data_IF_971900032898
#
_entry.id   IF_971900032898
#
_cell.length_a   1.000
_cell.length_b   1.000
_cell.length_c   1.000
_cell.angle_alpha   90.00
_cell.angle_beta   90.00
_cell.angle_gamma   90.00
#
_symmetry.space_group_name_H-M   'P 1'
#
loop_
_entity.id
_entity.type
_entity.pdbx_description
1 polymer ?
#
# COMPACT_ATOMS: atom_id res chain seq x y z
N UNK A 1 -49.69 -22.73 -110.69
CA UNK A 1 -47.87 -23.05 -111.64
C UNK A 1 -47.11 -22.91 -109.97
N UNK A 2 -46.67 -24.37 -109.47
CA UNK A 2 -45.27 -24.26 -108.88
C UNK A 2 -44.71 -22.91 -108.79
N UNK A 3 -44.45 -22.73 -107.47
CA UNK A 3 -42.93 -23.35 -106.56
C UNK A 3 -41.89 -21.85 -105.59
N UNK A 4 -42.12 -22.92 -104.32
CA UNK A 4 -41.27 -22.84 -103.60
C UNK A 4 -40.59 -21.28 -103.05
N UNK A 5 -40.52 -20.81 -102.12
CA UNK A 5 -39.27 -20.30 -101.21
C UNK A 5 -39.26 -21.17 -99.43
N UNK A 6 -38.15 -21.53 -99.24
CA UNK A 6 -37.78 -22.19 -98.28
C UNK A 6 -38.05 -21.36 -96.55
N UNK A 7 -38.46 -21.93 -95.48
CA UNK A 7 -37.68 -21.55 -94.16
C UNK A 7 -37.39 -22.15 -93.61
N UNK A 8 -36.82 -22.22 -92.67
CA UNK A 8 -36.47 -23.30 -92.24
C UNK A 8 -37.25 -23.33 -90.70
N UNK A 9 -37.14 -24.90 -89.96
CA UNK A 9 -37.88 -25.27 -88.54
C UNK A 9 -36.73 -25.21 -87.55
N UNK A 10 -36.59 -24.20 -86.38
CA UNK A 10 -36.12 -24.42 -84.76
C UNK A 10 -36.41 -24.51 -84.09
N UNK A 11 -36.87 -25.67 -83.68
CA UNK A 11 -37.26 -26.25 -82.41
C UNK A 11 -36.58 -25.48 -81.36
N UNK A 12 -37.12 -24.97 -79.76
CA UNK A 12 -36.29 -24.68 -79.04
C UNK A 12 -37.49 -25.11 -77.52
N UNK A 13 -36.92 -26.52 -77.13
CA UNK A 13 -37.93 -27.27 -76.04
C UNK A 13 -38.11 -25.99 -74.73
N UNK A 14 -39.64 -26.02 -74.26
CA UNK A 14 -40.40 -26.06 -73.43
C UNK A 14 -39.42 -26.44 -72.03
N UNK A 15 -38.50 -25.89 -70.91
CA UNK A 15 -38.61 -26.16 -69.47
C UNK A 15 -39.52 -25.78 -69.06
N UNK A 16 -40.69 -26.20 -68.28
CA UNK A 16 -41.36 -25.91 -67.10
C UNK A 16 -40.26 -25.52 -65.91
N UNK A 17 -40.26 -24.39 -65.66
CA UNK A 17 -39.23 -23.89 -64.30
C UNK A 17 -40.63 -24.00 -63.27
N UNK A 18 -40.45 -24.47 -62.22
CA UNK A 18 -41.05 -24.16 -60.98
C UNK A 18 -40.52 -22.95 -60.64
N UNK A 19 -41.32 -22.08 -59.54
CA UNK A 19 -40.99 -21.23 -59.63
C UNK A 19 -41.26 -21.43 -58.51
N UNK A 20 -40.26 -21.46 -57.41
CA UNK A 20 -40.37 -21.15 -55.63
C UNK A 20 -40.09 -19.73 -55.33
N UNK A 21 -40.91 -19.31 -54.96
CA UNK A 21 -40.91 -17.89 -54.13
C UNK A 21 -39.66 -18.05 -53.01
N UNK A 22 -38.62 -17.67 -53.09
CA UNK A 22 -37.70 -17.79 -52.20
C UNK A 22 -36.72 -16.27 -52.73
N UNK A 23 -38.03 -14.93 -51.75
CA UNK A 23 -37.60 -13.54 -51.63
C UNK A 23 -36.73 -13.60 -50.11
N UNK A 24 -35.28 -14.17 -50.53
CA UNK A 24 -33.73 -14.21 -49.57
C UNK A 24 -34.01 -12.87 -48.97
N UNK A 25 -34.78 -12.17 -48.40
CA UNK A 25 -33.94 -11.12 -47.14
C UNK A 25 -34.15 -11.63 -45.93
N UNK A 26 -32.79 -11.75 -46.04
CA UNK A 26 -32.67 -11.98 -44.37
C UNK A 26 -32.52 -10.12 -43.88
N UNK A 27 -33.25 -10.62 -42.96
CA UNK A 27 -33.07 -9.26 -42.27
C UNK A 27 -31.51 -8.67 -41.91
N UNK A 28 -30.72 -7.93 -41.77
CA UNK A 28 -29.63 -7.23 -41.37
C UNK A 28 -29.58 -7.73 -39.98
N UNK A 29 -28.44 -8.67 -39.54
CA UNK A 29 -28.08 -8.85 -38.47
C UNK A 29 -27.97 -7.88 -36.96
N UNK A 30 -28.51 -7.12 -36.19
CA UNK A 30 -28.15 -6.44 -35.48
C UNK A 30 -26.99 -5.95 -35.17
N UNK A 31 -26.54 -4.95 -35.25
CA UNK A 31 -24.53 -5.07 -35.00
C UNK A 31 -24.48 -5.67 -33.56
N UNK A 32 -23.29 -6.32 -33.84
CA UNK A 32 -23.02 -6.85 -32.56
C UNK A 32 -22.15 -5.26 -31.89
N UNK A 33 -22.72 -5.41 -30.66
CA UNK A 33 -22.17 -4.87 -29.60
C UNK A 33 -21.06 -5.21 -29.15
N UNK A 34 -20.30 -4.06 -29.12
CA UNK A 34 -18.61 -4.35 -28.70
C UNK A 34 -17.67 -3.35 -27.31
N UNK A 35 -16.97 -4.09 -27.20
CA UNK A 35 -16.13 -3.25 -26.15
C UNK A 35 -15.65 -2.24 -26.62
N UNK A 36 -15.55 -0.54 -26.74
CA UNK A 36 -14.85 0.52 -26.35
C UNK A 36 -13.72 0.43 -26.22
N UNK A 37 -14.01 0.71 -24.42
CA UNK A 37 -12.82 1.22 -23.98
C UNK A 37 -13.39 0.09 -22.78
N UNK A 38 -12.41 -0.09 -21.65
CA UNK A 38 -11.93 -0.39 -20.25
C UNK A 38 -11.09 -0.05 -19.26
N UNK A 39 -11.80 -0.73 -18.00
CA UNK A 39 -10.60 -0.38 -16.74
C UNK A 39 -10.88 -1.50 -16.10
N UNK A 40 -9.86 -1.64 -15.64
CA UNK A 40 -9.85 -3.27 -14.21
C UNK A 40 -9.42 -2.41 -13.04
N UNK A 41 -10.51 -2.80 -11.74
CA UNK A 41 -10.11 -2.62 -10.64
C UNK A 41 -9.80 -4.16 -9.89
N UNK A 42 -9.25 -3.84 -8.78
CA UNK A 42 -8.90 -5.23 -8.40
C UNK A 42 -9.60 -4.99 -6.75
N UNK A 43 -10.85 -6.09 -6.76
CA UNK A 43 -11.38 -6.64 -5.19
C UNK A 43 -10.61 -7.28 -4.25
N UNK A 44 -9.83 -6.75 -3.34
CA UNK A 44 -9.36 -7.31 -2.21
C UNK A 44 -10.12 -8.23 -1.32
N UNK A 45 -9.59 -9.53 -0.63
CA UNK A 45 -10.09 -9.99 0.67
C UNK A 45 -10.61 -9.34 1.16
N UNK A 46 -11.61 -9.46 2.08
CA UNK A 46 -12.49 -9.19 3.28
C UNK A 46 -12.81 -10.18 4.01
N UNK A 47 -12.33 -9.85 5.64
CA UNK A 47 -12.42 -11.15 6.68
C UNK A 47 -11.71 -12.51 5.95
N UNK A 48 -11.92 -13.74 6.32
CA UNK A 48 -11.07 -14.84 6.48
C UNK A 48 -11.61 -15.82 5.37
N UNK A 49 -12.09 -15.16 4.21
CA UNK A 49 -13.02 -16.38 3.05
C UNK A 49 -12.34 -16.46 2.16
N UNK A 50 -10.80 -15.47 1.81
CA UNK A 50 -10.47 -15.33 0.84
C UNK A 50 -10.62 -15.68 -0.61
N UNK A 51 -11.98 -14.99 -0.81
CA UNK A 51 -12.30 -14.18 -2.09
C UNK A 51 -12.07 -13.43 -2.22
N UNK A 52 -11.60 -12.64 -3.54
CA UNK A 52 -10.91 -11.80 -3.86
C UNK A 52 -11.06 -11.85 -5.76
N UNK A 53 -10.43 -10.82 -6.56
CA UNK A 53 -10.62 -10.39 -7.64
C UNK A 53 -10.68 -9.35 -8.36
N UNK A 54 -11.78 -9.35 -9.86
CA UNK A 54 -11.74 -8.18 -10.14
C UNK A 54 -12.88 -7.52 -10.65
N UNK A 55 -13.12 -6.09 -10.99
CA UNK A 55 -14.15 -5.33 -11.27
C UNK A 55 -13.88 -4.99 -12.87
N UNK A 56 -14.58 -5.49 -13.80
CA UNK A 56 -14.11 -4.69 -15.09
C UNK A 56 -15.09 -3.81 -15.63
N UNK A 57 -14.77 -2.30 -15.74
CA UNK A 57 -15.63 -1.38 -16.14
C UNK A 57 -15.69 -1.00 -17.76
N UNK A 58 -16.42 -1.20 -18.65
CA UNK A 58 -16.47 -1.61 -19.89
C UNK A 58 -17.62 -0.19 -20.69
N UNK A 59 -17.45 0.43 -21.91
CA UNK A 59 -17.80 1.14 -22.78
C UNK A 59 -17.96 0.63 -23.52
N UNK A 60 -19.60 0.36 -24.16
CA UNK A 60 -20.33 -0.55 -25.13
C UNK A 60 -20.38 0.17 -26.41
N UNK A 61 -20.52 -0.69 -27.40
CA UNK A 61 -20.32 0.45 -28.89
C UNK A 61 -21.58 1.14 -28.93
N UNK A 62 -23.26 0.42 -28.07
CA UNK A 62 -24.13 1.00 -28.25
C UNK A 62 -24.48 2.44 -27.43
N UNK A 63 -23.56 2.50 -26.31
CA UNK A 63 -23.65 3.89 -25.50
C UNK A 63 -24.21 3.24 -24.11
N UNK A 64 -23.87 1.63 -23.81
CA UNK A 64 -24.43 0.99 -22.37
C UNK A 64 -22.78 0.95 -21.79
N UNK A 65 -22.88 0.89 -20.63
CA UNK A 65 -21.99 0.41 -19.86
C UNK A 65 -22.34 -0.89 -19.48
N UNK A 66 -21.19 -2.10 -19.14
CA UNK A 66 -21.06 -3.23 -18.34
C UNK A 66 -19.90 -3.18 -17.48
N UNK A 67 -20.00 -3.90 -16.19
CA UNK A 67 -19.75 -4.08 -15.04
C UNK A 67 -19.72 -5.76 -15.20
N UNK A 68 -18.72 -6.38 -15.65
CA UNK A 68 -17.81 -7.81 -15.31
C UNK A 68 -17.05 -7.64 -13.88
N UNK A 69 -17.68 -8.62 -12.82
CA UNK A 69 -17.20 -9.23 -11.70
C UNK A 69 -16.39 -10.29 -12.16
N UNK A 70 -15.30 -10.84 -11.98
CA UNK A 70 -14.59 -12.04 -11.86
C UNK A 70 -13.99 -12.58 -10.33
N UNK A 71 -14.50 -13.38 -9.69
CA UNK A 71 -13.65 -13.66 -8.10
C UNK A 71 -13.63 -14.94 -8.37
N UNK A 72 -12.40 -15.03 -7.53
CA UNK A 72 -11.84 -16.35 -7.22
C UNK A 72 -12.16 -16.70 -5.86
N UNK A 73 -12.52 -18.13 -5.67
CA UNK A 73 -12.64 -18.77 -4.36
C UNK A 73 -14.16 -18.42 -3.40
N UNK A 74 -15.25 -17.88 -4.47
CA UNK A 74 -16.57 -18.00 -4.23
C UNK A 74 -17.41 -19.05 -3.44
N UNK A 75 -17.57 -19.06 -2.54
CA UNK A 75 -18.72 -20.48 -2.23
C UNK A 75 -19.34 -21.36 -3.26
N UNK A 76 -19.14 -22.44 -3.37
CA UNK A 76 -20.00 -23.24 -4.50
C UNK A 76 -21.56 -23.03 -4.45
N UNK A 77 -22.29 -23.14 -4.99
CA UNK A 77 -23.90 -22.89 -5.09
C UNK A 77 -24.26 -21.88 -4.97
N UNK A 78 -23.26 -20.79 -4.17
CA UNK A 78 -23.45 -19.23 -3.60
C UNK A 78 -24.19 -18.46 -4.55
N UNK A 79 -24.87 -17.76 -3.95
CA UNK A 79 -25.55 -16.28 -4.68
C UNK A 79 -24.99 -15.16 -4.35
N UNK A 80 -23.89 -14.00 -4.60
CA UNK A 80 -23.15 -13.31 -3.67
C UNK A 80 -23.77 -11.86 -4.14
N UNK A 81 -24.35 -11.17 -3.68
CA UNK A 81 -24.93 -9.32 -4.07
C UNK A 81 -23.67 -8.81 -4.00
N UNK A 82 -23.74 -7.83 -5.16
CA UNK A 82 -22.52 -6.81 -5.38
C UNK A 82 -23.48 -5.52 -5.64
N UNK A 83 -22.54 -4.27 -5.23
CA UNK A 83 -23.23 -3.17 -5.46
C UNK A 83 -22.18 -2.26 -5.31
N UNK A 84 -21.93 -1.24 -6.10
CA UNK A 84 -21.25 0.38 -6.23
C UNK A 84 -22.19 0.93 -5.06
N UNK A 85 -21.28 1.48 -3.78
CA UNK A 85 -21.76 2.49 -3.07
C UNK A 85 -20.81 3.60 -3.39
N UNK A 86 -21.23 4.65 -3.12
CA UNK A 86 -20.53 5.98 -2.66
C UNK A 86 -19.52 6.13 -1.61
N UNK A 87 -18.45 7.30 -1.62
CA UNK A 87 -17.29 7.96 -1.16
C UNK A 87 -16.18 6.58 -1.53
N UNK A 88 -15.13 6.68 -0.49
CA UNK A 88 -13.97 5.37 -0.13
C UNK A 88 -14.93 4.40 0.38
N UNK A 89 -14.10 3.32 0.61
CA UNK A 89 -14.54 2.20 1.06
C UNK A 89 -14.37 2.43 2.72
N UNK A 90 -13.31 3.15 3.53
CA UNK A 90 -13.20 3.38 4.70
C UNK A 90 -14.56 4.49 5.34
N UNK A 91 -14.82 5.58 4.20
CA UNK A 91 -15.72 6.04 4.81
C UNK A 91 -17.21 5.37 4.41
N UNK A 92 -17.49 4.54 4.23
CA UNK A 92 -18.25 3.84 3.81
C UNK A 92 -19.63 4.68 3.32
N UNK A 93 -20.74 3.91 3.19
CA UNK A 93 -21.48 4.94 2.23
C UNK A 93 -23.10 3.65 1.33
N UNK A 94 -23.71 5.17 1.19
CA UNK A 94 -25.40 4.24 0.20
C UNK A 94 -24.59 3.74 -0.73
N UNK A 95 -25.87 2.84 -1.53
CA UNK A 95 -25.50 2.18 -2.62
C UNK A 95 -26.05 3.19 -3.69
N UNK A 96 -25.00 3.33 -5.05
CA UNK A 96 -25.01 3.84 -6.01
C UNK A 96 -25.47 3.20 -7.22
N UNK A 97 -25.30 2.10 -7.16
CA UNK A 97 -25.53 0.97 -8.29
C UNK A 97 -26.01 -0.40 -7.72
N UNK A 98 -26.78 -1.31 -8.19
CA UNK A 98 -26.99 -2.27 -7.56
C UNK A 98 -26.53 -3.26 -8.91
N UNK A 99 -25.61 -4.28 -8.26
CA UNK A 99 -24.71 -5.17 -9.83
C UNK A 99 -25.36 -6.63 -9.24
N UNK A 100 -25.67 -7.22 -10.31
CA UNK A 100 -26.01 -8.53 -11.21
C UNK A 100 -25.18 -9.53 -9.74
N UNK A 101 -26.07 -9.90 -8.90
CA UNK A 101 -25.59 -11.37 -8.05
C UNK A 101 -24.43 -12.04 -8.59
N UNK A 102 -23.12 -12.09 -8.09
CA UNK A 102 -22.02 -12.87 -8.58
C UNK A 102 -22.56 -14.58 -8.20
N UNK A 103 -22.15 -15.21 -8.91
CA UNK A 103 -22.65 -16.61 -9.44
C UNK A 103 -21.33 -17.75 -8.88
N UNK A 104 -21.66 -17.94 -7.24
CA UNK A 104 -20.75 -18.85 -6.90
C UNK A 104 -19.87 -19.61 -7.16
N UNK A 105 -20.37 -20.29 -8.27
CA UNK A 105 -19.71 -21.80 -8.53
C UNK A 105 -18.49 -21.40 -9.49
N UNK A 106 -18.93 -20.09 -10.87
CA UNK A 106 -17.96 -19.13 -11.85
C UNK A 106 -17.08 -18.38 -11.27
N UNK A 107 -17.67 -17.66 -10.05
CA UNK A 107 -17.46 -16.37 -9.98
C UNK A 107 -17.72 -15.68 -10.42
N UNK A 108 -18.42 -15.25 -11.33
CA UNK A 108 -18.78 -14.35 -12.60
C UNK A 108 -20.15 -13.56 -12.13
N UNK A 109 -20.30 -12.07 -12.24
CA UNK A 109 -21.68 -11.70 -13.18
C UNK A 109 -21.18 -10.81 -13.82
N UNK A 110 -21.96 -9.94 -14.58
CA UNK A 110 -21.98 -8.91 -15.66
C UNK A 110 -23.36 -8.38 -15.54
N UNK A 111 -23.39 -6.90 -15.42
CA UNK A 111 -24.69 -5.78 -15.10
C UNK A 111 -24.05 -4.77 -16.72
N UNK A 112 -25.52 -4.58 -17.35
CA UNK A 112 -25.34 -3.51 -17.96
C UNK A 112 -26.18 -2.79 -17.69
N UNK A 113 -25.94 -1.24 -17.91
CA UNK A 113 -26.83 -0.14 -17.13
C UNK A 113 -26.20 1.44 -18.02
N UNK A 114 -26.99 1.94 -17.55
CA UNK A 114 -26.88 2.99 -18.39
C UNK A 114 -27.31 4.40 -17.14
N UNK A 115 -27.89 4.30 -16.61
CA UNK A 115 -27.91 5.23 -14.74
C UNK A 115 -28.07 4.18 -13.90
N UNK A 116 -27.62 5.53 -12.42
CA UNK A 116 -27.55 4.42 -11.30
C UNK A 116 -29.42 4.06 -11.02
N UNK A 117 -29.01 3.76 -9.92
CA UNK A 117 -30.07 3.19 -8.76
C UNK A 117 -31.12 4.57 -8.96
N UNK A 118 -30.86 5.87 -9.02
CA UNK A 118 -31.83 6.80 -8.48
C UNK A 118 -32.35 7.31 -10.07
N UNK A 119 -31.62 7.05 -11.07
CA UNK A 119 -32.84 7.16 -12.30
C UNK A 119 -31.72 8.22 -13.31
N UNK A 120 -30.33 8.66 -12.45
CA UNK A 120 -29.34 9.67 -13.06
C UNK A 120 -28.33 9.09 -13.85
N UNK A 121 -28.57 9.80 -15.27
CA UNK A 121 -27.89 9.00 -15.95
C UNK A 121 -25.78 9.03 -15.61
N UNK A 122 -24.83 7.95 -16.23
CA UNK A 122 -23.47 7.97 -15.85
C UNK A 122 -22.91 7.61 -17.08
N UNK A 123 -21.74 8.36 -17.78
CA UNK A 123 -20.92 8.03 -18.29
C UNK A 123 -20.22 7.16 -17.98
N UNK A 124 -19.13 6.72 -19.13
CA UNK A 124 -18.03 6.44 -18.71
C UNK A 124 -16.82 6.48 -18.33
N UNK A 125 -16.60 7.96 -18.41
CA UNK A 125 -15.49 9.26 -17.95
C UNK A 125 -16.10 9.60 -16.95
N UNK A 126 -17.33 9.74 -16.13
CA UNK A 126 -18.36 10.11 -14.56
C UNK A 126 -17.47 8.54 -13.74
N UNK A 127 -17.81 7.72 -14.70
CA UNK A 127 -17.59 6.26 -13.84
C UNK A 127 -15.99 6.19 -13.35
N UNK A 128 -14.91 6.60 -14.27
CA UNK A 128 -13.85 6.52 -13.75
C UNK A 128 -13.43 7.78 -13.19
N UNK A 129 -14.27 8.20 -12.84
CA UNK A 129 -13.96 9.61 -12.02
C UNK A 129 -15.24 9.77 -10.88
N UNK A 130 -15.34 8.13 -10.40
CA UNK A 130 -16.63 8.38 -9.59
C UNK A 130 -15.94 7.61 -8.46
N UNK A 131 -16.99 8.72 -7.25
CA UNK A 131 -16.38 8.89 -6.09
C UNK A 131 -16.87 7.54 -5.43
N UNK A 132 -16.37 6.21 -5.03
CA UNK A 132 -17.23 4.62 -4.88
C UNK A 132 -16.43 3.76 -4.64
N UNK A 133 -17.26 2.92 -4.14
CA UNK A 133 -16.28 1.52 -4.09
C UNK A 133 -16.77 0.21 -4.57
N UNK A 134 -16.39 -0.65 -4.50
CA UNK A 134 -17.28 -1.87 -4.80
C UNK A 134 -17.22 -2.83 -3.73
N UNK A 135 -18.65 -3.58 -2.96
CA UNK A 135 -18.55 -4.84 -2.15
C UNK A 135 -18.99 -5.91 -3.10
N UNK A 136 -18.62 -7.16 -2.43
CA UNK A 136 -19.38 -8.12 -2.73
C UNK A 136 -20.17 -8.86 -1.24
N UNK A 137 -20.86 -8.99 -1.13
CA UNK A 137 -21.40 -9.96 0.06
C UNK A 137 -21.32 -11.42 0.33
N UNK A 138 -21.41 -12.28 1.54
CA UNK A 138 -21.28 -13.60 1.56
C UNK A 138 -22.62 -14.29 0.84
N UNK A 139 -24.01 -13.24 1.12
CA UNK A 139 -25.27 -13.97 0.53
C UNK A 139 -26.45 -13.15 0.70
N UNK A 140 -27.95 -12.85 0.08
CA UNK A 140 -28.94 -12.40 0.47
C UNK A 140 -29.13 -12.39 1.90
N UNK A 141 -28.85 -13.41 2.73
CA UNK A 141 -29.47 -13.40 3.89
C UNK A 141 -27.71 -12.70 5.01
N UNK A 142 -26.96 -12.27 4.39
CA UNK A 142 -25.93 -12.45 5.02
C UNK A 142 -25.09 -11.30 4.37
N UNK A 143 -25.78 -9.75 4.60
CA UNK A 143 -25.57 -8.71 3.29
C UNK A 143 -24.60 -8.10 4.68
N UNK A 144 -24.62 -8.41 5.67
CA UNK A 144 -23.58 -7.54 6.35
C UNK A 144 -21.95 -7.79 6.31
N UNK A 145 -22.03 -9.30 5.57
CA UNK A 145 -20.62 -10.12 5.47
C UNK A 145 -20.20 -9.60 4.47
N UNK A 146 -19.30 -8.91 4.39
CA UNK A 146 -18.84 -8.55 3.04
C UNK A 146 -17.46 -8.96 2.63
N UNK A 147 -17.28 -9.97 1.45
CA UNK A 147 -16.28 -11.17 1.33
C UNK A 147 -14.86 -10.61 0.22
N UNK A 148 -15.33 -9.54 -0.70
CA UNK A 148 -14.35 -8.85 -1.16
C UNK A 148 -14.75 -7.20 -1.42
N UNK A 149 -14.04 -6.47 -1.46
CA UNK A 149 -14.21 -4.64 -1.56
C UNK A 149 -12.98 -4.00 -2.24
N UNK A 150 -13.26 -3.31 -2.80
CA UNK A 150 -12.25 -2.32 -3.77
C UNK A 150 -12.57 -0.85 -3.95
N UNK A 151 -11.98 0.13 -3.40
CA UNK A 151 -12.01 1.20 -4.04
C UNK A 151 -12.10 1.43 -5.80
N UNK A 152 -12.87 2.13 -6.28
CA UNK A 152 -12.87 2.41 -7.75
C UNK A 152 -12.70 3.94 -8.35
N UNK A 153 -12.76 4.35 -9.28
CA UNK A 153 -12.80 5.40 -10.01
C UNK A 153 -11.68 6.29 -9.34
N UNK A 154 -12.08 7.56 -8.93
CA UNK A 154 -11.15 8.94 -8.10
C UNK A 154 -10.61 7.96 -6.66
N UNK A 155 -11.78 6.85 -6.50
CA UNK A 155 -10.80 6.35 -5.08
C UNK A 155 -9.59 5.54 -5.41
N UNK A 156 -9.45 4.52 -6.86
CA UNK A 156 -8.01 4.16 -6.93
C UNK A 156 -6.80 4.25 -6.28
N UNK A 157 -6.06 3.50 -5.23
CA UNK A 157 -4.63 3.37 -5.06
C UNK A 157 -4.04 3.47 -6.20
N UNK A 158 -3.06 3.88 -6.49
CA UNK A 158 -1.77 4.53 -7.42
C UNK A 158 -1.26 2.99 -7.49
N UNK A 159 -0.69 2.63 -5.97
CA UNK A 159 0.27 1.98 -5.59
C UNK A 159 1.49 2.98 -4.91
N UNK A 160 1.52 4.12 -5.32
CA UNK A 160 2.33 4.81 -4.57
C UNK A 160 2.38 4.66 -3.08
N UNK A 161 3.29 4.47 -2.10
CA UNK A 161 3.66 4.27 -0.61
C UNK A 161 4.34 5.28 -0.32
N UNK A 162 4.29 5.41 1.40
CA UNK A 162 5.05 5.46 1.88
C UNK A 162 4.91 5.18 3.47
N UNK A 163 6.27 4.89 3.93
CA UNK A 163 5.86 3.87 5.21
C UNK A 163 7.00 4.75 6.61
N UNK A 164 6.15 5.38 7.67
CA UNK A 164 7.01 5.76 8.95
C UNK A 164 6.63 5.25 10.03
N UNK A 165 7.80 4.80 10.54
CA UNK A 165 7.77 3.92 12.25
C UNK A 165 6.98 4.47 13.03
N UNK A 166 6.16 4.26 14.03
CA UNK A 166 5.59 4.79 15.41
C UNK A 166 6.41 4.15 16.20
N UNK A 167 7.58 4.50 16.80
CA UNK A 167 8.10 3.68 18.32
C UNK A 167 7.09 3.83 19.74
N UNK A 168 7.96 2.73 20.10
CA UNK A 168 7.16 2.75 21.32
C UNK A 168 7.63 4.01 22.39
N UNK A 169 6.58 4.21 23.11
CA UNK A 169 6.42 5.48 23.93
C UNK A 169 6.04 5.17 25.63
N UNK A 170 5.02 5.34 25.84
CA UNK A 170 4.67 5.13 27.85
C UNK A 170 4.35 3.81 27.94
N UNK A 171 3.94 3.16 27.10
CA UNK A 171 3.43 2.24 27.14
C UNK A 171 4.32 1.14 26.68
N UNK A 172 5.00 -0.03 27.50
CA UNK A 172 6.12 -1.17 26.81
C UNK A 172 5.67 -2.30 26.07
N UNK A 173 6.19 -2.50 25.28
CA UNK A 173 5.71 -3.83 23.62
C UNK A 173 4.57 -2.85 22.53
N UNK A 174 4.51 -1.57 22.62
CA UNK A 174 3.53 -0.94 21.71
C UNK A 174 4.73 -0.44 20.27
N UNK A 175 4.46 -0.96 19.15
CA UNK A 175 5.29 0.03 18.31
C UNK A 175 4.40 -0.24 17.01
N UNK A 176 4.91 0.34 15.84
CA UNK A 176 4.22 -0.60 14.44
C UNK A 176 4.89 0.56 13.67
N UNK A 177 3.92 0.77 12.31
CA UNK A 177 3.96 1.53 11.25
C UNK A 177 2.74 2.21 11.07
N UNK A 178 2.92 3.47 9.87
CA UNK A 178 1.90 4.31 9.45
C UNK A 178 2.34 4.23 8.33
N UNK A 179 1.68 3.89 7.17
CA UNK A 179 1.47 3.85 5.49
C UNK A 179 0.83 4.51 5.31
N UNK A 180 1.04 5.61 4.43
CA UNK A 180 0.67 6.68 3.13
C UNK A 180 0.38 6.10 2.27
N UNK A 181 -0.89 6.23 1.71
CA UNK A 181 -0.96 5.08 0.38
C UNK A 181 -1.96 6.25 -0.67
N UNK A 182 -0.87 6.74 -1.59
CA UNK A 182 -2.02 7.67 -2.67
C UNK A 182 -3.28 7.13 -3.75
N UNK A 183 -4.25 7.93 -3.25
CA UNK A 183 -5.41 7.35 -4.52
C UNK A 183 -5.42 8.79 -5.80
N UNK A 184 -5.93 7.89 -6.91
CA UNK A 184 -5.81 8.93 -8.39
C UNK A 184 -6.08 10.47 -7.98
N UNK A 185 -7.13 11.06 -6.97
CA UNK A 185 -7.79 11.87 -6.87
C UNK A 185 -6.88 12.77 -6.16
N UNK A 186 -5.28 12.10 -5.87
CA UNK A 186 -4.52 13.18 -4.93
C UNK A 186 -4.07 13.22 -3.44
N UNK A 187 -5.80 12.58 -2.97
CA UNK A 187 -5.63 12.38 -1.39
C UNK A 187 -4.53 11.11 -1.01
N UNK A 188 -5.22 10.63 0.14
CA UNK A 188 -4.25 10.12 1.02
C UNK A 188 -5.01 9.20 2.06
N UNK A 189 -4.33 7.56 1.63
CA UNK A 189 -5.32 6.94 2.51
C UNK A 189 -4.16 6.50 3.73
N UNK A 190 -4.17 6.76 4.97
CA UNK A 190 -3.70 6.80 6.02
C UNK A 190 -3.76 5.72 6.76
N UNK A 191 -3.10 4.37 6.88
CA UNK A 191 -2.82 3.23 7.70
C UNK A 191 -2.03 2.88 8.44
N UNK A 192 -2.68 2.71 9.97
CA UNK A 192 -1.77 2.33 10.78
C UNK A 192 -2.24 0.96 11.12
N UNK A 193 -0.52 0.43 11.65
CA UNK A 193 -0.23 -1.19 11.97
C UNK A 193 0.50 -0.97 13.18
N UNK A 194 -0.44 -1.34 14.33
CA UNK A 194 0.53 -1.30 15.63
C UNK A 194 0.84 -2.60 16.15
N UNK A 195 1.59 -3.09 16.82
CA UNK A 195 1.66 -4.59 17.28
C UNK A 195 1.61 -4.15 18.92
N UNK A 196 1.51 -5.33 19.61
CA UNK A 196 1.31 -5.19 21.25
C UNK A 196 0.05 -4.07 22.04
N UNK A 197 -0.73 -4.01 20.81
CA UNK A 197 -1.86 -2.76 21.47
C UNK A 197 -3.16 -3.52 22.56
N UNK A 198 -3.53 -3.04 23.57
CA UNK A 198 -4.64 -4.14 24.55
C UNK A 198 -5.80 -3.83 23.79
N UNK A 199 -6.02 -5.75 23.89
CA UNK A 199 -7.44 -6.24 23.20
C UNK A 199 -8.69 -5.61 24.03
N UNK A 200 -9.81 -5.04 22.91
CA UNK A 200 -10.77 -4.83 23.60
C UNK A 200 -10.59 -3.33 23.44
N UNK A 201 -9.32 -2.35 23.28
CA UNK A 201 -8.82 -1.48 23.57
C UNK A 201 -9.30 -0.36 21.88
N UNK A 202 -9.24 0.58 22.28
CA UNK A 202 -9.46 1.94 21.03
C UNK A 202 -8.46 3.04 21.58
N UNK A 203 -7.70 3.20 20.69
CA UNK A 203 -6.35 4.16 20.81
C UNK A 203 -6.89 5.34 19.73
N UNK A 204 -7.14 6.48 19.65
CA UNK A 204 -7.25 7.75 19.51
C UNK A 204 -5.91 7.91 18.86
N UNK A 205 -5.70 8.39 17.67
CA UNK A 205 -4.51 9.03 16.53
C UNK A 205 -4.51 9.76 15.67
N UNK A 206 -3.82 11.11 16.17
CA UNK A 206 -3.69 12.51 15.52
C UNK A 206 -2.29 12.49 14.54
N UNK A 207 -2.77 13.37 13.70
CA UNK A 207 -1.25 14.01 12.78
C UNK A 207 -1.10 15.27 13.44
N UNK A 208 -0.01 16.08 13.92
CA UNK A 208 0.31 16.88 14.82
C UNK A 208 1.74 17.75 13.62
N UNK A 209 1.33 19.43 13.73
CA UNK A 209 1.92 19.91 13.38
C UNK A 209 3.51 19.91 14.10
N UNK A 210 4.81 20.63 13.49
CA UNK A 210 6.38 20.08 13.81
C UNK A 210 6.81 19.00 14.01
N UNK A 211 7.84 18.61 14.66
CA UNK A 211 8.50 17.42 15.01
C UNK A 211 7.85 17.44 16.39
N UNK A 212 8.28 16.17 16.90
CA UNK A 212 7.89 15.52 18.34
C UNK A 212 8.30 16.52 19.24
N UNK A 213 9.89 16.99 19.26
CA UNK A 213 10.58 17.88 20.60
C UNK A 213 9.80 18.84 20.79
N UNK A 214 9.40 19.67 19.31
CA UNK A 214 9.02 21.00 19.61
C UNK A 214 7.38 20.97 19.75
N UNK A 215 6.52 20.17 19.45
CA UNK A 215 5.29 19.43 19.77
C UNK A 215 3.97 20.52 18.93
N UNK A 216 2.90 20.06 18.90
CA UNK A 216 2.16 21.42 17.98
C UNK A 216 0.57 20.93 17.85
N UNK A 217 -0.39 21.58 17.15
CA UNK A 217 -1.80 21.49 17.55
C UNK A 217 -2.03 20.36 16.49
N UNK A 218 -3.16 19.18 16.59
CA UNK A 218 -3.68 18.52 15.92
C UNK A 218 -3.91 19.27 14.41
N UNK A 219 -3.21 18.71 13.50
CA UNK A 219 -3.86 18.96 11.62
C UNK A 219 -4.51 18.03 10.95
N UNK A 220 -4.50 16.87 11.33
CA UNK A 220 -5.31 15.84 11.14
C UNK A 220 -5.53 14.55 12.09
N UNK A 221 -7.37 14.66 12.16
CA UNK A 221 -7.55 13.64 12.76
C UNK A 221 -7.59 12.25 12.03
N UNK A 222 -6.99 11.01 13.36
CA UNK A 222 -7.05 9.61 12.36
C UNK A 222 -8.22 8.91 12.99
N UNK A 223 -8.44 8.05 12.38
CA UNK A 223 -9.90 6.75 13.13
C UNK A 223 -8.84 6.16 14.09
N UNK A 224 -9.37 6.08 15.50
CA UNK A 224 -8.54 5.42 16.21
C UNK A 224 -8.41 3.79 15.92
N UNK A 225 -6.95 3.31 16.72
CA UNK A 225 -6.49 2.36 16.47
C UNK A 225 -6.98 1.07 17.17
N UNK A 226 -7.80 -0.06 16.81
CA UNK A 226 -8.12 -0.76 17.14
C UNK A 226 -7.66 -1.74 17.82
N UNK A 227 -7.33 -2.13 19.09
CA UNK A 227 -6.69 -2.68 19.99
C UNK A 227 -6.63 -4.32 19.73
N UNK A 228 -7.47 -4.97 18.62
CA UNK A 228 -7.18 -5.97 19.06
C UNK A 228 -6.78 -6.48 17.81
N UNK A 229 -7.00 -5.92 16.57
CA UNK A 229 -6.18 -5.93 15.31
C UNK A 229 -4.69 -5.02 15.18
N UNK A 230 -4.77 -4.26 16.39
CA UNK A 230 -3.70 -3.21 16.08
C UNK A 230 -3.73 -2.13 15.00
N UNK A 231 -4.87 -2.05 14.15
CA UNK A 231 -5.06 -1.85 12.37
C UNK A 231 -6.14 -0.75 12.64
N UNK A 232 -5.65 0.49 12.17
CA UNK A 232 -6.64 1.53 11.59
C UNK A 232 -6.83 2.37 10.16
N UNK A 233 -7.43 3.02 9.85
CA UNK A 233 -8.09 3.34 8.42
C UNK A 233 -8.41 4.29 8.25
N UNK A 234 -7.54 5.32 7.21
CA UNK A 234 -8.41 6.72 7.33
C UNK A 234 -8.22 7.38 5.96
N UNK A 235 -9.75 7.90 5.67
CA UNK A 235 -9.40 8.91 4.25
C UNK A 235 -8.74 10.37 4.38
N UNK A 236 -7.78 11.25 4.07
CA UNK A 236 -7.22 12.18 4.42
C UNK A 236 -7.14 13.44 3.17
N UNK A 237 -8.17 13.84 3.35
CA UNK A 237 -8.19 14.75 2.32
C UNK A 237 -8.42 16.41 2.96
N UNK A 238 -8.37 16.43 3.93
CA UNK A 238 -8.61 18.30 4.17
C UNK A 238 -7.57 18.10 5.89
N UNK A 239 -7.18 19.00 6.23
CA UNK A 239 -7.10 19.82 7.68
C UNK A 239 -7.97 19.68 8.67
N UNK A 240 -7.67 19.69 9.22
CA UNK A 240 -8.89 20.25 11.35
C UNK A 240 -9.42 21.89 10.67
N UNK A 241 -8.84 22.24 9.90
CA UNK A 241 -9.36 23.84 9.49
C UNK A 241 -10.31 23.58 8.16
N UNK A 242 -10.27 22.43 7.58
CA UNK A 242 -11.13 22.23 6.24
C UNK A 242 -10.22 22.83 4.78
N UNK A 243 -9.21 23.34 5.15
CA UNK A 243 -8.21 23.16 3.82
C UNK A 243 -7.93 21.60 3.53
N UNK A 244 -7.79 21.82 1.96
CA UNK A 244 -7.67 20.34 1.53
C UNK A 244 -6.19 20.14 1.71
N UNK A 245 -5.97 19.15 1.64
CA UNK A 245 -4.26 18.47 1.86
C UNK A 245 -4.50 17.09 0.42
N UNK A 246 -3.45 17.21 -0.31
CA UNK A 246 -3.18 16.35 -0.75
C UNK A 246 -1.77 15.46 -0.05
N UNK A 247 -1.69 14.68 -1.28
CA UNK A 247 -0.27 13.09 -0.59
C UNK A 247 0.85 13.74 -0.33
N UNK A 248 1.49 14.52 -1.67
CA UNK A 248 2.34 14.99 -1.59
C UNK A 248 2.78 15.90 -0.45
N UNK A 249 1.78 17.10 -0.46
CA UNK A 249 1.48 18.05 0.66
C UNK A 249 1.84 17.57 2.48
N UNK A 250 1.91 16.67 2.44
CA UNK A 250 1.63 15.69 3.80
C UNK A 250 2.82 14.88 3.37
N UNK A 251 3.23 14.75 2.15
CA UNK A 251 5.43 14.25 2.57
C UNK A 251 5.94 15.49 2.94
N UNK A 252 5.74 16.24 3.14
CA UNK A 252 6.67 17.65 3.05
C UNK A 252 6.48 18.79 3.66
N UNK A 253 5.19 18.27 4.50
CA UNK A 253 5.10 19.34 6.04
C UNK A 253 5.85 18.53 7.18
N UNK A 254 6.50 19.38 8.04
CA UNK A 254 6.92 19.42 9.61
C UNK A 254 5.80 19.14 10.45
N UNK A 255 5.61 17.44 10.52
CA UNK A 255 4.75 16.85 11.37
C UNK A 255 4.82 15.68 12.23
N UNK A 256 4.23 14.95 13.01
CA UNK A 256 4.58 13.64 13.70
C UNK A 256 2.85 13.25 14.48
N UNK A 257 2.90 11.76 14.09
CA UNK A 257 2.09 11.11 14.77
C UNK A 257 1.86 10.47 16.10
N UNK A 258 0.97 10.90 17.40
CA UNK A 258 0.38 10.22 18.18
C UNK A 258 -0.65 9.24 18.22
N UNK A 259 -0.27 7.98 18.85
CA UNK A 259 -1.60 7.48 19.13
C UNK A 259 -1.67 7.25 20.53
N UNK A 260 -2.74 7.50 20.89
CA UNK A 260 -3.26 7.30 22.62
C UNK A 260 -3.24 6.01 23.44
N UNK A 261 -3.71 6.21 24.70
CA UNK A 261 -3.74 5.13 25.25
C UNK A 261 -5.14 4.58 25.36
N UNK A 262 -5.98 5.75 25.43
CA UNK A 262 -7.60 5.89 25.34
C UNK A 262 -8.37 6.76 25.32
N UNK A 263 -9.52 7.13 25.07
CA UNK A 263 -10.40 8.21 25.13
C UNK A 263 -10.29 8.51 26.52
N UNK A 264 -10.52 8.04 27.43
CA UNK A 264 -10.44 8.72 28.71
C UNK A 264 -8.83 8.87 29.32
N UNK A 265 -8.09 8.58 28.84
CA UNK A 265 -6.29 8.68 28.85
C UNK A 265 -5.73 9.00 27.61
N UNK A 266 -5.83 10.20 27.68
CA UNK A 266 -5.24 11.15 26.27
C UNK A 266 -3.59 11.40 26.60
N UNK A 267 -3.39 11.41 27.80
CA UNK A 267 -2.05 12.17 28.12
C UNK A 267 -1.36 10.57 28.08
N UNK A 268 -1.36 9.47 27.97
CA UNK A 268 -0.66 8.49 27.59
C UNK A 268 -0.61 7.97 26.14
N UNK A 269 0.77 8.25 25.40
CA UNK A 269 0.74 7.93 24.46
C UNK A 269 1.76 6.51 24.25
N UNK A 270 0.44 5.64 23.44
CA UNK A 270 1.51 4.68 23.25
C UNK A 270 2.47 4.14 22.08
N UNK A 271 2.36 4.69 21.10
CA UNK A 271 2.97 4.99 19.83
C UNK A 271 3.16 6.22 19.21
N UNK A 272 4.76 6.74 18.99
CA UNK A 272 5.06 8.31 18.62
C UNK A 272 6.16 8.07 17.20
N UNK A 273 5.62 8.82 16.22
CA UNK A 273 6.64 8.59 15.17
C UNK A 273 7.00 10.52 14.17
N UNK A 274 7.66 10.69 13.91
CA UNK A 274 8.05 12.36 12.68
C UNK A 274 7.50 11.55 11.71
N UNK A 275 6.67 12.26 10.91
CA UNK A 275 6.09 12.01 9.23
C UNK A 275 6.94 13.08 8.38
N UNK A 276 6.76 12.72 7.13
CA UNK A 276 6.96 13.89 6.17
C UNK A 276 8.79 14.48 6.24
N UNK A 277 8.67 16.04 6.42
CA UNK A 277 9.99 16.37 6.09
C UNK A 277 11.27 16.63 6.90
N UNK A 278 10.56 15.81 8.71
CA UNK A 278 10.97 15.57 9.39
C UNK A 278 11.09 14.31 10.00
N UNK A 279 10.49 13.00 9.04
CA UNK A 279 10.79 12.01 8.97
C UNK A 279 12.38 11.32 9.60
N UNK A 280 12.50 9.96 10.40
CA UNK A 280 13.64 9.63 10.83
C UNK A 280 14.27 10.48 11.82
N UNK A 281 13.81 11.83 12.68
CA UNK A 281 14.45 12.32 13.36
C UNK A 281 14.37 12.83 14.72
N UNK A 282 13.18 11.30 14.91
CA UNK A 282 12.56 11.25 16.68
C UNK A 282 13.64 11.49 17.52
N UNK A 283 12.78 11.84 18.49
CA UNK A 283 13.38 11.87 19.73
C UNK A 283 13.31 11.07 20.80
N UNK A 284 14.96 9.94 20.99
CA UNK A 284 14.41 7.99 21.08
C UNK A 284 14.01 7.56 20.28
N UNK A 285 13.96 7.70 18.87
CA UNK A 285 13.90 6.85 17.95
C UNK A 285 14.96 6.23 17.92
N UNK A 286 14.65 4.51 17.66
CA UNK A 286 15.70 3.65 17.88
C UNK A 286 16.57 4.31 15.93
N UNK A 287 17.23 4.94 15.82
CA UNK A 287 18.43 5.40 14.80
C UNK A 287 18.91 3.84 14.62
N UNK A 288 18.77 3.57 13.13
CA UNK A 288 19.24 2.39 12.11
C UNK A 288 20.01 2.26 11.11
N UNK A 289 21.29 2.26 11.26
CA UNK A 289 22.03 2.29 10.33
C UNK A 289 22.99 1.21 9.80
N UNK A 290 23.20 1.40 8.50
CA UNK A 290 24.15 0.14 8.38
C UNK A 290 25.69 0.40 7.16
N UNK A 291 26.58 -0.33 7.57
CA UNK A 291 27.54 -0.07 7.18
C UNK A 291 29.03 -1.34 6.43
N UNK A 292 29.14 -0.95 5.08
CA UNK A 292 30.52 -1.89 5.25
C UNK A 292 31.52 -1.48 5.39
N UNK A 293 32.33 -2.80 6.05
CA UNK A 293 33.54 -2.42 6.63
C UNK A 293 34.54 -3.25 5.91
N UNK A 294 35.90 -2.78 5.50
CA UNK A 294 36.64 -3.59 4.71
C UNK A 294 38.07 -3.03 5.54
N UNK A 295 39.37 -3.37 4.83
CA UNK A 295 40.56 -2.55 5.39
C UNK A 295 41.10 -2.25 4.74
N UNK A 296 42.22 -1.27 4.35
CA UNK A 296 42.84 -1.12 3.58
C UNK A 296 44.60 -0.97 4.51
N UNK A 297 45.09 -2.63 3.92
CA UNK A 297 46.23 -2.95 4.65
C UNK A 297 46.23 -2.68 6.53
N UNK A 298 47.23 -2.26 6.83
CA UNK A 298 47.09 -2.12 8.58
C UNK A 298 47.10 -0.66 9.31
N UNK A 299 46.60 0.05 8.10
CA UNK A 299 46.85 1.31 8.02
C UNK A 299 45.04 1.81 8.61
N UNK A 300 44.07 1.28 7.91
CA UNK A 300 42.54 2.24 8.20
C UNK A 300 41.70 0.95 7.98
N UNK A 301 40.24 0.94 8.66
CA UNK A 301 39.36 0.68 8.38
C UNK A 301 38.78 1.29 7.42
N UNK A 302 37.71 1.18 6.41
CA UNK A 302 37.73 1.39 5.34
C UNK A 302 36.07 1.28 5.32
N UNK A 303 34.86 2.36 5.58
CA UNK A 303 34.08 2.68 5.65
C UNK A 303 32.76 3.01 4.23
N UNK A 304 31.82 2.44 4.05
CA UNK A 304 31.09 2.70 2.89
C UNK A 304 29.15 2.79 3.69
N UNK A 305 28.69 3.12 2.93
CA UNK A 305 27.28 3.08 3.61
C UNK A 305 26.84 4.33 4.10
N UNK A 306 25.52 4.84 4.20
CA UNK A 306 24.91 5.86 5.36
C UNK A 306 25.92 6.86 5.03
N UNK A 307 26.01 7.15 3.55
CA UNK A 307 26.36 8.75 3.34
C UNK A 307 28.28 8.95 3.17
N UNK A 308 29.01 7.19 3.51
CA UNK A 308 30.04 6.77 3.35
C UNK A 308 30.94 6.31 1.96
N UNK A 309 31.99 7.29 1.63
CA UNK A 309 32.25 6.37 0.26
C UNK A 309 33.61 6.29 0.69
N UNK A 310 34.59 5.01 0.37
CA UNK A 310 35.54 4.25 1.22
C UNK A 310 36.45 5.28 1.87
N UNK A 311 35.27 5.48 2.88
CA UNK A 311 35.62 6.71 4.30
C UNK A 311 37.19 6.02 5.45
N UNK A 312 38.70 6.53 5.22
CA UNK A 312 39.16 5.65 6.18
C UNK A 312 39.07 6.67 7.64
N UNK A 313 38.81 5.01 8.81
CA UNK A 313 38.85 5.32 10.09
C UNK A 313 37.51 6.58 10.61
N UNK A 314 36.39 6.73 9.99
CA UNK A 314 35.58 8.21 10.19
C UNK A 314 35.18 7.92 11.89
N UNK A 315 35.28 9.35 12.27
CA UNK A 315 34.22 8.98 13.60
C UNK A 315 32.91 9.13 13.08
N UNK A 316 31.97 8.12 14.31
CA UNK A 316 30.62 8.54 13.89
C UNK A 316 30.02 9.24 15.37
N UNK A 317 29.03 9.47 15.27
CA UNK A 317 27.48 9.93 15.86
C UNK A 317 26.57 9.23 16.29
N UNK A 318 26.50 8.80 17.29
CA UNK A 318 25.29 7.49 17.13
C UNK A 318 24.10 8.30 18.55
N UNK A 319 22.73 7.54 18.35
CA UNK A 319 21.64 7.72 19.18
C UNK A 319 21.96 6.35 20.24
N UNK A 320 21.22 6.71 21.49
CA UNK A 320 21.03 5.79 22.79
C UNK A 320 19.75 5.13 21.96
N UNK A 321 19.42 4.13 22.35
CA UNK A 321 18.54 3.37 21.99
C UNK A 321 18.79 2.79 20.07
N UNK A 322 19.39 3.65 19.37
CA UNK A 322 19.89 2.92 18.16
C UNK A 322 20.70 2.24 17.78
N UNK A 323 20.18 0.90 16.72
CA UNK A 323 20.98 0.00 15.79
C UNK A 323 21.64 0.05 14.82
N UNK A 324 23.06 0.06 15.09
CA UNK A 324 24.08 -0.09 14.33
C UNK A 324 24.98 -1.19 13.57
N UNK A 325 24.77 -1.34 12.40
CA UNK A 325 24.97 -2.90 11.87
C UNK A 325 26.30 -2.31 10.88
N UNK A 326 27.35 -3.39 11.14
CA UNK A 326 28.43 -3.52 10.39
C UNK A 326 28.61 -5.00 9.75
N UNK A 327 28.93 -5.19 8.63
CA UNK A 327 29.12 -5.98 7.73
C UNK A 327 30.74 -5.68 7.65
N UNK A 328 31.13 -6.56 8.55
CA UNK A 328 32.59 -6.52 8.17
C UNK A 328 33.47 -7.84 7.58
N UNK A 329 34.15 -7.06 6.87
CA UNK A 329 35.12 -8.26 5.60
C UNK A 329 36.45 -7.70 5.65
N UNK A 330 37.65 -8.15 6.86
CA UNK A 330 38.52 -6.99 7.44
C UNK A 330 39.62 -8.82 7.91
N UNK A 331 39.80 -9.93 7.32
CA UNK A 331 40.50 -10.57 7.21
C UNK A 331 41.98 -10.24 8.01
N UNK A 332 42.19 -10.85 9.41
CA UNK A 332 43.57 -10.39 10.15
C UNK A 332 43.33 -9.13 10.53
N UNK A 333 41.97 -8.29 10.84
CA UNK A 333 42.02 -7.63 11.48
C UNK A 333 40.70 -7.50 12.28
N UNK A 334 40.52 -8.01 13.76
CA UNK A 334 39.24 -8.03 14.02
C UNK A 334 38.61 -6.53 14.75
N UNK A 335 37.89 -6.90 14.63
CA UNK A 335 36.77 -4.94 15.26
C UNK A 335 36.39 -4.89 15.95
N UNK A 336 37.08 -4.66 17.58
CA UNK A 336 36.22 -4.16 18.41
C UNK A 336 35.43 -2.94 18.74
N UNK A 337 34.65 -2.59 19.12
CA UNK A 337 33.98 -1.81 19.73
C UNK A 337 34.54 -2.19 21.35
N UNK A 338 34.94 -0.83 22.07
CA UNK A 338 35.81 -0.53 22.85
C UNK A 338 35.61 0.81 24.02
N UNK A 339 36.16 0.75 24.99
CA UNK A 339 35.39 1.77 26.11
C UNK A 339 36.33 2.77 26.39
N UNK A 340 37.59 2.50 25.73
CA UNK A 340 38.87 2.83 25.67
C UNK A 340 39.58 2.87 24.57
N UNK A 341 40.05 3.87 23.71
CA UNK A 341 41.10 3.93 22.77
C UNK A 341 41.87 3.23 22.70
N UNK A 342 42.74 2.00 21.72
CA UNK A 342 43.70 1.48 21.96
C UNK A 342 43.81 0.16 21.00
N UNK A 343 44.30 -0.80 21.44
CA UNK A 343 44.43 -1.73 20.78
C UNK A 343 43.91 -3.10 21.63
N UNK A 344 43.97 -4.46 21.47
CA UNK A 344 43.94 -5.34 22.27
C UNK A 344 42.01 -5.23 22.77
N UNK A 345 42.42 -6.24 23.62
CA UNK A 345 40.85 -6.97 23.98
C UNK A 345 40.36 -6.39 25.74
N UNK A 346 41.37 -5.77 26.18
CA UNK A 346 41.13 -5.11 27.77
C UNK A 346 39.95 -4.29 28.22
N UNK A 347 39.58 -3.64 26.92
CA UNK A 347 38.22 -2.44 27.75
C UNK A 347 37.19 -3.03 26.03
N UNK A 348 37.14 -4.01 25.74
CA UNK A 348 35.98 -4.37 25.17
C UNK A 348 34.37 -4.08 25.51
N UNK A 349 33.56 -3.24 25.21
CA UNK A 349 32.43 -2.84 25.74
C UNK A 349 31.31 -3.79 24.79
N UNK A 350 30.71 -4.92 25.61
CA UNK A 350 30.06 -5.97 24.80
C UNK A 350 28.29 -5.54 25.38
N UNK A 351 28.25 -4.41 25.78
CA UNK A 351 26.69 -4.14 26.06
C UNK A 351 26.03 -3.46 25.10
N UNK A 352 24.95 -4.31 24.66
CA UNK A 352 24.25 -3.97 23.59
C UNK A 352 24.99 -4.57 21.90
N UNK A 353 26.34 -5.14 22.58
CA UNK A 353 27.22 -5.62 21.11
C UNK A 353 27.01 -6.85 20.67
N UNK A 354 26.93 -7.58 19.53
CA UNK A 354 26.95 -9.19 18.93
C UNK A 354 27.78 -9.03 18.32
N UNK A 355 28.67 -10.20 18.58
CA UNK A 355 29.94 -10.95 17.64
C UNK A 355 31.30 -9.54 17.55
N UNK A 356 31.09 -9.07 18.78
CA UNK A 356 32.26 -7.98 19.06
C UNK A 356 34.02 -9.14 18.68
N UNK A 357 34.90 -8.37 17.94
CA UNK A 357 36.12 -8.94 17.76
C UNK A 357 35.89 -9.52 16.15
N UNK A 358 34.80 -9.60 15.03
CA UNK A 358 34.68 -9.86 14.06
C UNK A 358 35.63 -9.65 13.03
N UNK A 359 36.06 -10.64 12.16
CA UNK A 359 37.25 -10.60 10.86
C UNK A 359 36.33 -10.46 9.62
N UNK A 360 34.83 -11.86 9.70
CA UNK A 360 33.70 -11.65 8.76
C UNK A 360 32.39 -11.46 9.26
N UNK A 361 31.37 -11.50 8.50
CA UNK A 361 30.43 -11.46 8.88
C UNK A 361 29.79 -10.57 9.44
N UNK A 362 28.67 -10.55 10.61
CA UNK A 362 27.88 -8.69 11.11
C UNK A 362 28.19 -8.42 12.23
N UNK A 363 28.51 -7.25 12.81
CA UNK A 363 28.81 -7.21 13.80
C UNK A 363 27.48 -6.24 14.37
N UNK A 364 26.89 -6.30 15.22
CA UNK A 364 25.39 -5.29 15.43
C UNK A 364 25.42 -4.48 17.42
N UNK A 365 25.50 -3.38 16.83
CA UNK A 365 25.29 -2.52 18.19
C UNK A 365 24.30 -1.85 18.13
N UNK A 366 23.53 -2.06 19.04
CA UNK A 366 22.15 -1.63 19.92
C UNK A 366 22.56 -0.26 20.96
N UNK A 367 22.81 0.31 21.47
CA UNK A 367 23.21 1.32 21.96
C UNK A 367 22.24 1.54 23.36
N UNK A 368 22.75 0.91 24.00
CA UNK A 368 22.04 1.32 25.55
C UNK A 368 21.89 2.52 25.99
N UNK A 369 20.57 2.52 27.00
CA UNK A 369 19.91 3.73 27.61
C UNK A 369 21.27 4.32 28.78
N UNK A 370 21.74 3.15 28.89
CA UNK A 370 23.23 3.82 29.90
C UNK A 370 23.79 3.80 29.40
N UNK A 371 24.49 3.77 28.22
CA UNK A 371 26.19 3.73 27.20
C UNK A 371 26.69 4.99 27.51
N UNK A 372 28.28 4.79 27.91
CA UNK A 372 28.74 6.06 27.93
C UNK A 372 28.97 7.20 27.16
N UNK A 373 29.08 8.71 26.95
CA UNK A 373 29.48 9.44 25.73
C UNK A 373 29.81 9.56 24.88
N UNK A 374 31.01 8.57 25.16
CA UNK A 374 32.11 8.46 24.28
C UNK A 374 32.46 6.83 24.30
N UNK A 375 32.95 6.10 23.24
CA UNK A 375 33.04 4.65 22.84
C UNK A 375 34.21 4.69 21.79
N UNK A 376 35.03 3.80 21.03
CA UNK A 376 35.79 3.89 20.41
C UNK A 376 35.12 2.17 19.51
N UNK A 377 35.77 1.88 18.10
CA UNK A 377 35.99 1.10 17.46
C UNK A 377 37.46 1.03 16.84
N UNK A 378 38.18 0.16 17.02
CA UNK A 378 39.49 -0.10 16.53
C UNK A 378 39.66 -1.38 16.77
N UNK A 379 41.03 -1.93 16.11
CA UNK A 379 41.46 -3.30 15.46
C UNK A 379 42.16 -3.94 16.89
N UNK A 380 42.07 -5.14 17.09
CA UNK A 380 42.92 -5.80 18.00
C UNK A 380 44.63 -5.39 17.64
N UNK A 381 44.88 -5.54 16.87
CA UNK A 381 46.28 -5.78 16.72
C UNK A 381 46.93 -4.30 15.70
N UNK A 382 46.25 -2.93 15.15
CA UNK A 382 46.69 -2.30 14.52
C UNK A 382 46.23 -0.75 15.13
N UNK A 383 46.79 -0.21 16.17
CA UNK A 383 46.38 1.14 16.54
C UNK A 383 46.18 2.11 15.72
N UNK A 384 46.66 2.12 14.48
CA UNK A 384 46.24 3.40 13.78
C UNK A 384 44.65 3.04 13.11
N UNK A 385 44.02 1.53 12.83
CA UNK A 385 42.47 1.30 12.98
C UNK A 385 42.18 1.49 13.97
N UNK A 386 41.31 2.69 14.07
CA UNK A 386 40.47 3.42 15.00
C UNK A 386 39.74 5.03 14.73
N UNK A 387 38.18 4.78 15.20
CA UNK A 387 37.44 5.69 14.91
C UNK A 387 36.95 6.35 16.48
N UNK A 388 36.51 7.33 17.28
CA UNK A 388 35.86 7.61 18.42
C UNK A 388 34.07 7.60 17.66
N UNK A 389 33.46 7.13 18.82
CA UNK A 389 32.04 7.31 18.30
C UNK A 389 31.53 7.95 19.38
N UNK A 390 30.97 9.43 19.43
CA UNK A 390 30.00 9.88 20.25
C UNK A 390 28.62 9.39 20.69
N UNK A 391 28.50 9.33 21.36
CA UNK A 391 27.08 8.71 21.77
C UNK A 391 26.13 9.99 22.57
N UNK A 392 24.82 10.15 21.37
CA UNK A 392 23.75 11.06 21.74
C UNK A 392 22.87 10.78 22.51
N UNK A 393 21.94 11.56 22.75
CA UNK A 393 20.06 11.14 22.63
C UNK A 393 19.46 11.51 21.53
#
# INVERSE_FOLDING_TARGET
MNRNLLAFLMIIPFFFISCSDDDGYSNPEPPEITELNSKIYTLGTVGDFGVSGTAKFIENSDATLSIELDLQNTPAGGIHPAHIHFNTAVETGGIALTLEDVNGDTGKSTTIFTTLNDGTDITYLELLDFDGYINVHLSATELSTIVAQGDIGQNELTGETISYDLNERDVPGINGTVVFAKRVNQTTLVSINLTGTPAGGRHPAHIHENDIATTGNIIVGLNPVIGDSGISKTQVEALVGGAAVTYTELLTINAYINVHLSNADLDTIVAQGNIGSNAGTDPGGAESKTYDVTNSGASAYIFNGEGLSDSNNPDFTFKRGGTYTFNVTVPGHPFYINSVRGTGTANTYNSGVTNNGAVSGTITFTVPTDAPDTLYYNCEFHSSMTGMITIID
#
